data_IF_263394802143
#
_entry.id   IF_263394802143
#
_cell.length_a   1.000
_cell.length_b   1.000
_cell.length_c   1.000
_cell.angle_alpha   90.00
_cell.angle_beta   90.00
_cell.angle_gamma   90.00
#
_symmetry.space_group_name_H-M   'P 1'
#
loop_
_entity.id
_entity.type
_entity.pdbx_description
1 polymer ?
#
# COMPACT_ATOMS: atom_id res chain seq x y z
N UNK A 1 28.73 3.23 -3.83
CA UNK A 1 30.01 3.22 -3.46
C UNK A 1 30.47 4.64 -4.68
N UNK A 2 31.44 4.96 -3.65
CA UNK A 2 31.76 5.87 -4.44
C UNK A 2 31.45 6.81 -5.79
N UNK A 3 31.77 5.35 -7.07
CA UNK A 3 31.34 5.93 -8.24
C UNK A 3 30.22 6.63 -8.69
N UNK A 4 29.17 5.61 -7.93
CA UNK A 4 27.74 5.66 -7.90
C UNK A 4 27.18 7.42 -6.90
N UNK A 5 27.72 7.61 -5.92
CA UNK A 5 27.83 9.36 -5.74
C UNK A 5 28.17 9.97 -6.40
N UNK A 6 29.39 9.74 -7.40
CA UNK A 6 29.57 10.52 -7.96
C UNK A 6 28.21 10.76 -9.28
N UNK A 7 27.85 9.86 -9.71
CA UNK A 7 27.19 9.51 -10.75
C UNK A 7 25.50 10.35 -10.28
N UNK A 8 25.38 10.23 -9.23
CA UNK A 8 23.79 10.60 -8.42
C UNK A 8 24.04 12.29 -8.19
N UNK A 9 25.51 12.79 -7.94
CA UNK A 9 25.72 14.46 -7.68
C UNK A 9 25.66 15.10 -8.85
N UNK A 10 26.43 14.09 -10.30
CA UNK A 10 26.28 15.05 -11.52
C UNK A 10 25.28 15.21 -11.90
N UNK A 11 24.25 13.90 -12.07
CA UNK A 11 23.13 13.52 -12.79
C UNK A 11 21.46 14.92 -11.47
N UNK A 12 21.86 15.17 -9.92
CA UNK A 12 21.11 16.22 -9.37
C UNK A 12 21.49 17.55 -10.29
N UNK A 13 23.02 17.96 -10.40
CA UNK A 13 23.57 19.12 -11.10
C UNK A 13 22.82 19.17 -12.22
N UNK A 14 22.79 18.24 -13.17
CA UNK A 14 22.33 18.40 -14.85
C UNK A 14 20.31 18.75 -14.61
N UNK A 15 20.05 18.15 -13.79
CA UNK A 15 18.08 18.27 -13.28
C UNK A 15 18.56 19.41 -12.80
N UNK A 16 18.76 20.12 -11.68
CA UNK A 16 18.58 21.48 -11.04
C UNK A 16 19.02 22.66 -11.84
N UNK A 17 20.37 22.75 -12.43
CA UNK A 17 21.21 23.99 -13.36
C UNK A 17 20.59 23.37 -14.51
N UNK A 18 20.93 22.50 -14.73
CA UNK A 18 20.99 22.26 -16.71
C UNK A 18 22.89 21.81 -16.88
N UNK A 19 23.10 21.13 -18.03
CA UNK A 19 24.19 20.92 -17.98
C UNK A 19 25.28 21.57 -18.63
N UNK A 20 25.40 22.88 -18.50
CA UNK A 20 26.38 23.28 -18.44
C UNK A 20 27.10 24.20 -17.71
N UNK A 21 28.49 23.78 -17.41
CA UNK A 21 29.62 24.26 -16.40
C UNK A 21 29.10 25.86 -15.79
N UNK A 22 29.06 26.29 -16.68
CA UNK A 22 28.81 28.10 -16.35
C UNK A 22 27.01 28.27 -15.39
N UNK A 23 26.03 27.36 -15.85
CA UNK A 23 24.93 27.06 -15.68
C UNK A 23 25.18 26.85 -14.33
N UNK A 24 25.41 25.61 -13.64
CA UNK A 24 25.88 24.91 -12.69
C UNK A 24 26.90 25.98 -11.95
N UNK A 25 27.79 26.68 -12.04
CA UNK A 25 28.33 27.44 -11.20
C UNK A 25 27.40 28.35 -10.57
N UNK A 26 26.77 28.97 -11.32
CA UNK A 26 25.58 30.13 -11.14
C UNK A 26 24.70 29.65 -9.80
N UNK A 27 24.45 28.27 -10.66
CA UNK A 27 23.18 28.21 -9.28
C UNK A 27 23.95 27.35 -8.10
N UNK A 28 24.87 27.09 -8.08
CA UNK A 28 25.63 27.00 -6.87
C UNK A 28 25.95 28.23 -5.80
N UNK A 29 26.33 29.00 -6.40
CA UNK A 29 27.04 30.18 -5.96
C UNK A 29 25.44 31.27 -5.64
N UNK A 30 24.25 31.11 -6.70
CA UNK A 30 23.17 31.81 -6.18
C UNK A 30 22.33 31.16 -4.71
N UNK A 31 22.89 29.66 -4.33
CA UNK A 31 22.12 28.99 -3.34
C UNK A 31 22.99 28.98 -2.10
N UNK A 32 24.72 29.27 -2.36
CA UNK A 32 25.54 29.64 -1.35
C UNK A 32 26.00 28.24 -0.70
N UNK A 33 25.59 27.01 -1.76
CA UNK A 33 26.33 25.60 -1.78
C UNK A 33 27.37 25.26 -2.18
N UNK A 34 28.26 24.96 -1.41
CA UNK A 34 29.33 24.20 -1.22
C UNK A 34 29.55 22.71 -2.21
N UNK A 35 30.12 22.34 -3.33
CA UNK A 35 30.60 20.68 -3.59
C UNK A 35 30.12 19.69 -2.23
N UNK A 36 30.80 20.21 -0.82
CA UNK A 36 30.42 18.69 0.35
C UNK A 36 28.93 19.21 0.45
N UNK A 37 28.49 20.57 0.25
CA UNK A 37 26.18 20.21 0.51
C UNK A 37 25.83 19.60 -0.46
N UNK A 38 25.92 19.74 -1.78
CA UNK A 38 25.52 19.21 -3.04
C UNK A 38 25.91 17.85 -2.99
N UNK A 39 26.95 17.54 -2.62
CA UNK A 39 27.20 15.89 -2.58
C UNK A 39 26.45 14.79 -1.66
N UNK A 40 26.29 15.96 -0.63
CA UNK A 40 25.23 15.94 0.80
C UNK A 40 23.65 15.43 0.41
N UNK A 41 23.69 17.06 -0.37
CA UNK A 41 21.99 16.55 -0.59
C UNK A 41 21.87 15.97 -2.00
N UNK A 42 22.78 15.42 -3.04
CA UNK A 42 22.31 15.05 -4.31
C UNK A 42 22.60 13.32 -3.63
N UNK A 43 23.52 12.49 -2.48
CA UNK A 43 23.24 11.50 -2.10
C UNK A 43 22.41 11.42 -1.11
N UNK A 44 21.73 12.03 -0.47
CA UNK A 44 21.08 11.80 1.08
C UNK A 44 19.95 10.89 0.87
N UNK A 45 19.21 11.03 -0.29
CA UNK A 45 17.94 9.60 -0.51
C UNK A 45 18.35 8.43 -0.80
N UNK A 46 19.94 8.07 -1.61
CA UNK A 46 20.04 6.97 -1.67
C UNK A 46 20.82 6.32 -0.76
N UNK A 47 21.75 7.38 0.15
CA UNK A 47 22.04 7.12 1.80
C UNK A 47 21.03 6.56 2.49
N UNK A 48 20.05 7.14 2.51
CA UNK A 48 18.70 7.11 3.64
C UNK A 48 18.13 5.46 3.30
N UNK A 49 17.82 5.47 1.75
CA UNK A 49 17.44 4.35 1.52
C UNK A 49 18.16 2.81 1.79
N UNK A 50 19.86 2.88 1.42
CA UNK A 50 20.53 2.11 1.44
C UNK A 50 20.36 1.75 3.32
N UNK A 51 21.07 2.51 3.99
CA UNK A 51 20.66 2.81 5.51
C UNK A 51 19.77 2.22 5.95
N UNK A 52 18.39 2.57 5.64
CA UNK A 52 17.06 2.16 6.27
C UNK A 52 16.82 0.46 6.00
N UNK A 53 17.05 -0.01 4.46
CA UNK A 53 17.32 -1.14 4.28
C UNK A 53 18.19 -1.99 4.64
N UNK A 54 19.13 -1.63 5.19
CA UNK A 54 20.30 -2.11 5.87
C UNK A 54 19.89 -2.49 7.62
N UNK A 55 19.48 -1.63 8.03
CA UNK A 55 18.77 -1.25 9.77
C UNK A 55 17.78 -1.91 9.53
N UNK A 56 16.68 -2.02 9.06
CA UNK A 56 15.70 -2.96 8.81
C UNK A 56 15.39 -4.13 8.28
N UNK A 57 15.96 -4.98 7.89
CA UNK A 57 15.81 -6.11 6.87
C UNK A 57 15.50 -7.09 7.80
N UNK A 58 15.76 -7.64 9.18
CA UNK A 58 15.83 -8.26 9.89
C UNK A 58 13.86 -8.28 9.96
N UNK A 59 13.31 -7.33 10.38
CA UNK A 59 12.08 -6.64 10.07
C UNK A 59 11.09 -6.76 9.09
N UNK A 60 11.17 -6.30 7.96
CA UNK A 60 10.94 -6.43 6.94
C UNK A 60 9.67 -7.51 7.04
N UNK A 61 9.80 -8.76 7.05
CA UNK A 61 9.02 -10.16 6.99
C UNK A 61 8.28 -10.06 7.87
N UNK A 62 8.13 -9.35 8.86
CA UNK A 62 7.50 -9.36 10.20
C UNK A 62 6.09 -7.99 10.16
N UNK A 63 7.12 -7.07 9.31
CA UNK A 63 6.31 -6.18 8.80
C UNK A 63 5.13 -6.54 8.00
N UNK A 64 5.67 -6.82 6.81
CA UNK A 64 5.00 -7.71 6.27
C UNK A 64 3.73 -8.47 6.19
N UNK A 65 4.13 -9.84 7.15
CA UNK A 65 3.12 -10.40 8.29
C UNK A 65 1.61 -9.57 8.34
N UNK A 66 2.41 -8.37 8.97
CA UNK A 66 1.59 -7.93 9.65
C UNK A 66 0.50 -7.17 8.64
N UNK A 67 1.02 -6.54 7.85
CA UNK A 67 0.22 -5.74 6.94
C UNK A 67 0.34 -6.34 6.18
N UNK A 68 0.02 -7.86 5.91
CA UNK A 68 -0.39 -8.51 4.83
C UNK A 68 -2.33 -8.94 4.56
N UNK A 69 -2.95 -9.09 5.69
CA UNK A 69 -4.54 -8.30 5.70
C UNK A 69 -4.56 -7.37 4.76
N UNK A 70 -3.90 -6.16 4.72
CA UNK A 70 -4.60 -4.74 4.62
C UNK A 70 -3.54 -4.35 2.53
N UNK A 71 -2.67 -5.13 2.69
CA UNK A 71 -2.19 -5.51 0.87
C UNK A 71 -3.02 -6.31 0.42
N UNK A 72 -3.50 -7.68 0.81
CA UNK A 72 -4.15 -8.80 0.52
C UNK A 72 -5.32 -7.58 -0.47
N UNK A 73 -5.52 -8.33 -1.48
CA UNK A 73 -6.92 -7.45 -2.39
C UNK A 73 -7.63 -8.40 -2.56
N UNK A 74 -8.82 -8.25 -3.17
CA UNK A 74 -10.35 -8.60 -3.36
C UNK A 74 -10.61 -8.51 -4.35
N UNK A 75 -11.26 -9.22 -5.66
CA UNK A 75 -12.73 -8.28 -6.50
C UNK A 75 -13.66 -9.74 -5.89
N UNK A 76 -14.97 -8.79 -5.52
CA UNK A 76 -16.05 -9.83 -5.58
C UNK A 76 -17.34 -8.82 -5.83
N UNK A 77 -18.24 -9.16 -6.30
CA UNK A 77 -19.40 -9.18 -6.96
C UNK A 77 -20.50 -8.83 -5.70
N UNK A 78 -21.11 -8.06 -5.83
CA UNK A 78 -22.38 -7.46 -4.38
C UNK A 78 -23.67 -7.14 -5.43
N UNK A 79 -24.87 -7.43 -4.20
CA UNK A 79 -25.84 -6.95 -5.01
C UNK A 79 -26.73 -6.75 -3.42
N UNK A 80 -27.43 -5.29 -3.54
CA UNK A 80 -27.83 -5.12 -2.47
C UNK A 80 -29.67 -4.65 -2.50
N UNK A 81 -30.37 -5.26 -1.83
CA UNK A 81 -31.78 -4.90 -1.78
C UNK A 81 -32.34 -4.57 -0.42
N UNK A 82 -33.17 -3.53 -0.12
CA UNK A 82 -34.29 -3.89 0.89
C UNK A 82 -34.93 -4.56 1.23
N UNK A 83 -35.53 -5.69 0.11
CA UNK A 83 -36.48 -6.75 0.25
C UNK A 83 -35.47 -8.03 0.73
N UNK A 84 -35.76 -8.74 1.79
CA UNK A 84 -35.30 -10.17 2.11
C UNK A 84 -35.98 -11.30 1.09
N UNK A 85 -37.33 -11.34 0.24
CA UNK A 85 -38.09 -12.05 -0.31
C UNK A 85 -36.95 -12.14 -1.82
N UNK A 86 -37.01 -10.86 -2.17
CA UNK A 86 -36.16 -10.79 -3.40
C UNK A 86 -34.47 -10.92 -3.30
N UNK A 87 -34.03 -10.56 -2.62
CA UNK A 87 -32.64 -11.02 -2.47
C UNK A 87 -32.47 -12.71 -2.12
N UNK A 88 -33.60 -13.17 -1.56
CA UNK A 88 -33.36 -14.92 -1.86
C UNK A 88 -33.92 -14.81 -3.05
N UNK A 89 -34.94 -14.90 -3.82
CA UNK A 89 -34.86 -15.15 -5.12
C UNK A 89 -33.87 -14.75 -5.82
N UNK A 90 -33.06 -13.49 -6.12
CA UNK A 90 -31.93 -13.48 -6.65
C UNK A 90 -30.97 -14.60 -6.33
N UNK A 91 -30.55 -14.64 -5.53
CA UNK A 91 -29.27 -15.59 -4.62
C UNK A 91 -29.95 -17.03 -5.56
N UNK A 92 -31.37 -17.40 -5.59
CA UNK A 92 -31.52 -18.51 -5.87
C UNK A 92 -31.56 -18.62 -7.62
N UNK A 93 -31.26 -17.47 -8.65
CA UNK A 93 -31.30 -17.51 -9.86
C UNK A 93 -30.07 -17.61 -9.85
N UNK A 94 -29.23 -16.90 -9.43
CA UNK A 94 -27.98 -17.58 -9.33
C UNK A 94 -27.14 -18.33 -9.32
N UNK A 95 -27.61 -19.16 -7.73
CA UNK A 95 -27.44 -20.66 -7.99
C UNK A 95 -27.76 -21.73 -8.23
N UNK A 96 -28.84 -21.64 -8.99
CA UNK A 96 -29.39 -22.63 -9.87
C UNK A 96 -29.74 -22.71 -10.92
N UNK A 97 -30.29 -21.22 -11.63
CA UNK A 97 -30.43 -20.77 -12.95
C UNK A 97 -29.00 -20.53 -13.91
N UNK A 98 -28.33 -20.34 -13.26
CA UNK A 98 -27.34 -19.57 -13.78
C UNK A 98 -27.35 -18.23 -14.27
N UNK A 99 -28.04 -17.53 -13.55
CA UNK A 99 -28.14 -16.07 -13.95
C UNK A 99 -27.02 -15.03 -13.90
N UNK A 100 -26.85 -13.87 -15.10
CA UNK A 100 -25.50 -13.34 -14.63
C UNK A 100 -25.57 -12.17 -13.42
N UNK A 101 -24.13 -12.17 -12.91
CA UNK A 101 -24.62 -11.34 -11.31
C UNK A 101 -24.31 -9.69 -12.25
N UNK A 102 -23.76 -9.63 -12.91
CA UNK A 102 -23.86 -8.21 -13.82
C UNK A 102 -25.51 -8.01 -13.91
N UNK A 103 -26.35 -8.48 -14.80
CA UNK A 103 -27.57 -8.28 -15.12
C UNK A 103 -28.41 -8.41 -14.37
N UNK A 104 -28.26 -9.24 -13.03
CA UNK A 104 -28.88 -8.90 -11.79
C UNK A 104 -28.91 -7.76 -10.57
N UNK A 105 -27.14 -7.13 -10.84
CA UNK A 105 -26.93 -6.22 -9.86
C UNK A 105 -27.23 -4.77 -10.83
N UNK A 106 -27.03 -4.85 -12.24
CA UNK A 106 -27.63 -3.84 -12.51
C UNK A 106 -29.36 -3.64 -13.16
N UNK A 107 -30.00 -4.46 -12.73
CA UNK A 107 -31.30 -4.72 -12.46
C UNK A 107 -32.10 -3.77 -11.36
N UNK A 108 -31.50 -4.87 -10.11
CA UNK A 108 -32.37 -5.54 -8.88
C UNK A 108 -31.45 -4.49 -7.53
N UNK A 109 -30.44 -4.16 -7.82
CA UNK A 109 -29.29 -3.11 -6.98
C UNK A 109 -29.67 -1.91 -6.56
N UNK A 110 -29.83 -1.74 -5.39
CA UNK A 110 -29.90 -0.48 -4.73
C UNK A 110 -29.07 0.50 -4.26
N UNK A 111 -27.56 -0.25 -4.72
CA UNK A 111 -26.11 0.33 -4.06
C UNK A 111 -25.60 1.38 -5.47
N UNK A 112 -24.46 1.96 -5.47
CA UNK A 112 -23.65 2.64 -6.58
C UNK A 112 -23.08 1.26 -7.49
N UNK A 113 -22.92 0.01 -6.84
CA UNK A 113 -22.55 -1.02 -7.91
C UNK A 113 -23.55 -1.66 -8.96
N UNK A 114 -24.59 -0.96 -8.98
CA UNK A 114 -25.84 -1.50 -9.95
C UNK A 114 -25.11 -0.67 -11.08
N UNK A 115 -24.06 0.58 -11.37
CA UNK A 115 -23.68 1.25 -12.17
C UNK A 115 -22.16 0.33 -12.69
N UNK A 116 -21.63 -0.66 -11.97
CA UNK A 116 -20.87 -0.90 -12.30
C UNK A 116 -21.05 -2.94 -12.49
N UNK A 117 -22.20 -3.67 -12.29
CA UNK A 117 -22.36 -4.47 -12.80
C UNK A 117 -22.31 -5.42 -11.50
N UNK A 118 -22.24 -4.95 -10.21
CA UNK A 118 -22.40 -5.19 -9.10
C UNK A 118 -20.80 -5.99 -8.36
N UNK A 119 -19.72 -5.84 -9.94
CA UNK A 119 -18.65 -5.72 -9.62
C UNK A 119 -17.91 -4.67 -8.96
N UNK A 120 -17.17 -4.91 -7.53
CA UNK A 120 -16.47 -4.22 -6.44
C UNK A 120 -14.57 -4.90 -7.10
N UNK A 121 -13.87 -4.17 -6.77
CA UNK A 121 -12.04 -4.15 -6.94
C UNK A 121 -11.62 -3.91 -8.04
N UNK A 122 -10.08 -4.50 -8.26
CA UNK A 122 -9.52 -4.58 -6.82
C UNK A 122 -9.27 -3.88 -5.66
N UNK A 123 -9.87 -4.12 -4.36
CA UNK A 123 -9.67 -3.09 -3.39
C UNK A 123 -9.38 -3.79 -2.26
N UNK A 124 -8.43 -3.36 -1.35
CA UNK A 124 -8.23 -3.91 0.17
C UNK A 124 -9.29 -4.86 0.57
N UNK A 125 -8.50 -6.54 1.25
CA UNK A 125 -9.63 -7.29 1.68
C UNK A 125 -10.20 -6.73 3.06
N UNK A 126 -9.04 -6.04 3.80
CA UNK A 126 -10.11 -4.77 4.83
C UNK A 126 -10.94 -3.71 4.65
N UNK A 127 -11.09 -3.79 3.25
CA UNK A 127 -11.84 -2.58 2.97
C UNK A 127 -12.98 -2.68 2.75
N UNK A 128 -14.24 -2.09 3.61
CA UNK A 128 -15.63 -1.97 3.51
C UNK A 128 -16.14 -2.73 4.91
N UNK A 129 -17.64 -2.91 4.71
CA UNK A 129 -18.30 -3.37 6.07
C UNK A 129 -16.96 -4.43 6.69
N UNK A 130 -17.46 -4.93 8.15
CA UNK A 130 -16.56 -5.53 8.71
C UNK A 130 -17.28 -6.99 8.63
N UNK A 131 -18.75 -7.38 8.36
CA UNK A 131 -19.82 -8.38 7.84
C UNK A 131 -19.15 -8.76 6.53
N UNK A 132 -18.43 -8.15 5.78
CA UNK A 132 -18.11 -8.39 4.31
C UNK A 132 -16.81 -8.94 4.36
N UNK A 133 -16.02 -8.53 4.92
CA UNK A 133 -14.28 -8.77 5.19
C UNK A 133 -14.54 -10.16 5.82
N UNK A 134 -15.48 -10.17 7.18
CA UNK A 134 -14.77 -11.43 7.48
C UNK A 134 -15.23 -12.82 6.81
N UNK A 135 -16.22 -12.36 6.18
CA UNK A 135 -16.51 -13.65 4.76
C UNK A 135 -15.58 -14.04 3.91
N UNK A 136 -15.28 -12.43 3.01
CA UNK A 136 -14.01 -12.62 1.95
C UNK A 136 -12.90 -13.18 2.76
N UNK A 137 -12.41 -13.16 3.84
CA UNK A 137 -11.32 -13.38 4.29
C UNK A 137 -11.06 -15.12 4.66
N UNK A 138 -12.31 -15.80 4.28
CA UNK A 138 -12.36 -17.13 5.17
C UNK A 138 -13.15 -17.59 3.30
N UNK A 139 -13.43 -17.08 2.63
CA UNK A 139 -14.09 -17.10 1.23
C UNK A 139 -13.50 -17.93 0.49
N UNK A 140 -13.59 -19.00 -0.74
CA UNK A 140 -13.00 -19.80 -1.80
C UNK A 140 -13.38 -18.18 -3.22
N UNK A 141 -12.77 -18.06 -4.40
CA UNK A 141 -13.04 -18.12 -5.64
C UNK A 141 -14.12 -18.95 -5.95
N UNK A 142 -15.48 -17.65 -6.49
CA UNK A 142 -16.37 -18.26 -7.15
C UNK A 142 -17.58 -18.34 -5.57
N UNK A 143 -17.04 -18.49 -4.09
CA UNK A 143 -17.90 -18.87 -3.31
C UNK A 143 -18.88 -18.04 -3.28
N UNK A 144 -20.45 -18.09 -3.57
CA UNK A 144 -21.88 -17.64 -3.48
C UNK A 144 -22.44 -17.69 -1.94
N UNK A 145 -22.72 -16.12 -1.56
CA UNK A 145 -22.80 -16.53 -0.08
C UNK A 145 -24.93 -16.59 -0.02
N UNK A 146 -25.25 -17.09 0.89
CA UNK A 146 -26.77 -17.07 0.96
C UNK A 146 -26.95 -15.47 1.44
N UNK A 147 -28.52 -14.84 1.20
CA UNK A 147 -27.98 -13.74 1.73
C UNK A 147 -28.37 -13.18 3.13
N UNK A 148 -27.49 -11.66 3.19
CA UNK A 148 -27.47 -11.64 4.55
C UNK A 148 -27.87 -10.40 5.01
N UNK A 149 -27.84 -9.88 5.97
CA UNK A 149 -28.10 -8.63 6.18
C UNK A 149 -27.60 -7.77 6.72
N UNK A 150 -27.03 -6.13 6.55
CA UNK A 150 -26.52 -5.65 6.93
C UNK A 150 -27.09 -3.85 7.29
N UNK A 151 -27.81 -4.10 8.57
CA UNK A 151 -28.85 -2.78 8.58
C UNK A 151 -30.05 -3.17 8.05
N UNK A 152 -30.98 -2.26 7.21
CA UNK A 152 -31.80 -2.90 6.46
C UNK A 152 -31.87 -3.23 5.66
N UNK A 153 -30.76 -3.23 4.80
CA UNK A 153 -30.59 -4.11 3.89
C UNK A 153 -29.63 -5.70 3.73
N UNK A 154 -30.46 -6.50 2.57
CA UNK A 154 -29.83 -7.50 2.04
C UNK A 154 -28.90 -7.44 1.29
N UNK A 155 -28.09 -8.57 1.85
CA UNK A 155 -26.66 -8.39 0.62
C UNK A 155 -26.60 -10.16 0.25
N UNK A 156 -26.32 -10.32 -1.77
CA UNK A 156 -25.67 -11.26 -1.97
C UNK A 156 -24.14 -10.39 -2.56
N UNK A 157 -23.40 -11.58 -2.32
CA UNK A 157 -21.98 -11.78 -2.41
C UNK A 157 -21.41 -12.72 -2.83
N UNK A 158 -20.15 -12.82 -3.96
CA UNK A 158 -20.02 -13.65 -4.62
C UNK A 158 -18.33 -13.00 -4.36
N UNK A 159 -17.38 -13.69 -4.25
CA UNK A 159 -15.64 -13.68 -4.55
C UNK A 159 -15.65 -13.78 -5.80
N UNK A 160 -15.24 -12.74 -6.37
CA UNK A 160 -14.51 -13.77 -7.93
C UNK A 160 -13.02 -13.89 -7.87
N UNK A 161 -12.35 -13.32 -6.77
CA UNK A 161 -10.90 -12.98 -7.07
C UNK A 161 -10.30 -13.17 -6.03
N UNK A 162 -9.13 -13.70 -5.70
CA UNK A 162 -8.31 -13.10 -3.88
C UNK A 162 -7.07 -13.02 -4.39
N UNK A 163 -6.34 -11.75 -4.34
CA UNK A 163 -5.42 -11.37 -4.74
C UNK A 163 -4.10 -10.99 -3.79
N UNK A 164 -3.73 -12.23 -3.26
CA UNK A 164 -2.79 -12.11 -2.16
C UNK A 164 -1.35 -11.46 -2.68
N UNK A 165 -1.18 -10.67 -1.01
CA UNK A 165 0.01 -9.75 -1.68
C UNK A 165 1.36 -10.48 -1.51
N UNK A 166 2.45 -10.25 -2.19
CA UNK A 166 3.91 -11.19 -2.39
C UNK A 166 5.00 -10.12 -1.75
N UNK A 167 5.52 -10.51 -0.71
CA UNK A 167 6.91 -9.96 -0.45
C UNK A 167 8.12 -9.33 -1.71
N UNK A 168 7.37 -9.05 -2.76
CA UNK A 168 8.61 -8.47 -3.87
C UNK A 168 9.29 -7.21 -3.40
N UNK A 169 9.73 -7.03 -4.15
CA UNK A 169 10.93 -5.49 -4.25
C UNK A 169 10.55 -4.01 -3.38
N UNK A 170 8.89 -4.09 -4.63
CA UNK A 170 8.42 -3.27 -4.33
C UNK A 170 7.69 -3.19 -2.84
N UNK A 171 7.11 -3.73 -2.87
CA UNK A 171 6.86 -4.26 -1.27
C UNK A 171 7.76 -4.04 0.04
N UNK A 172 8.78 -5.05 -0.55
CA UNK A 172 9.78 -5.08 0.65
C UNK A 172 10.12 -3.18 0.53
N UNK A 173 10.14 -2.38 -0.10
CA UNK A 173 10.75 -1.29 -0.10
C UNK A 173 9.53 -0.50 0.66
N UNK A 174 8.62 -0.75 0.29
CA UNK A 174 7.32 -0.04 1.16
C UNK A 174 7.62 -0.32 2.50
N UNK A 175 7.20 -1.69 3.19
CA UNK A 175 7.82 -2.09 4.34
C UNK A 175 8.78 -1.38 5.06
N UNK A 176 10.46 -1.48 4.10
CA UNK A 176 11.47 -0.78 5.09
C UNK A 176 10.93 0.93 4.84
N UNK A 177 10.03 1.34 4.02
CA UNK A 177 10.00 2.82 4.11
C UNK A 177 8.62 3.05 5.56
N UNK A 178 8.01 2.24 5.79
CA UNK A 178 7.25 2.16 6.78
C UNK A 178 7.85 1.93 8.40
N UNK A 179 8.46 0.98 8.76
CA UNK A 179 9.43 0.83 9.38
C UNK A 179 10.23 2.27 9.52
N UNK A 180 10.70 2.83 8.19
CA UNK A 180 11.67 3.95 8.78
C UNK A 180 11.16 5.10 9.53
N UNK A 181 9.42 5.26 8.81
CA UNK A 181 9.09 6.43 9.33
C UNK A 181 8.60 6.17 10.46
N UNK A 182 8.23 5.47 11.13
CA UNK A 182 7.81 4.94 12.63
C UNK A 182 9.10 5.17 13.27
N UNK A 183 10.14 4.85 13.28
CA UNK A 183 11.56 5.01 13.64
C UNK A 183 11.97 6.13 13.73
N UNK A 184 11.60 7.27 12.92
CA UNK A 184 11.75 8.62 12.57
C UNK A 184 10.95 9.49 13.83
N UNK A 185 9.24 9.19 13.72
CA UNK A 185 8.63 9.61 14.73
C UNK A 185 8.77 9.25 16.45
N UNK A 186 9.44 7.93 16.34
CA UNK A 186 9.95 7.78 17.84
C UNK A 186 11.33 8.94 18.41
N UNK A 187 12.00 8.99 17.27
CA UNK A 187 13.21 9.78 17.42
C UNK A 187 12.33 11.30 17.99
N UNK A 188 11.29 11.70 16.93
CA UNK A 188 10.97 13.10 16.91
C UNK A 188 10.07 13.25 18.90
N UNK A 189 9.57 12.37 18.86
CA UNK A 189 8.52 12.43 20.21
C UNK A 189 9.69 12.26 21.68
N UNK A 190 10.97 11.79 21.24
CA UNK A 190 12.12 11.53 22.20
C UNK A 190 12.38 12.87 22.34
N UNK A 191 12.73 13.52 21.38
CA UNK A 191 13.15 15.39 21.39
C UNK A 191 11.96 16.06 21.64
N UNK A 192 10.88 15.84 21.52
CA UNK A 192 9.71 16.67 22.04
C UNK A 192 9.92 16.40 23.66
N UNK A 193 10.18 15.45 24.29
CA UNK A 193 9.79 15.41 25.56
C UNK A 193 11.11 15.30 26.66
N UNK A 194 11.96 16.32 25.92
CA UNK A 194 13.20 16.34 26.44
C UNK A 194 14.66 15.55 26.83
N UNK A 195 14.18 14.14 25.53
CA UNK A 195 15.15 13.33 25.74
C UNK A 195 16.49 13.38 24.95
N UNK A 196 17.70 12.61 25.09
CA UNK A 196 18.70 12.74 23.98
C UNK A 196 18.48 11.75 22.80
N UNK A 197 18.57 12.39 21.68
CA UNK A 197 18.71 11.61 20.42
C UNK A 197 19.82 10.47 20.62
N UNK A 198 19.68 9.11 20.11
CA UNK A 198 20.67 7.87 20.36
C UNK A 198 21.31 8.52 18.95
N UNK A 199 22.97 7.84 19.27
CA UNK A 199 22.97 8.15 17.89
C UNK A 199 22.68 7.13 16.69
N UNK A 200 22.77 7.79 15.42
CA UNK A 200 22.77 6.71 14.45
C UNK A 200 22.98 5.28 14.01
N UNK A 201 22.83 4.67 13.82
CA UNK A 201 23.36 3.16 14.54
C UNK A 201 24.06 2.99 13.01
N UNK A 202 25.38 2.59 13.19
CA UNK A 202 26.11 2.78 11.67
C UNK A 202 25.83 0.60 11.94
N UNK A 203 26.30 0.27 10.33
CA UNK A 203 26.87 -1.15 9.54
C UNK A 203 28.19 -1.19 10.84
N UNK A 204 28.15 -2.34 11.54
CA UNK A 204 29.17 -3.20 12.38
C UNK A 204 28.62 -2.59 13.91
N UNK A 205 27.47 -1.70 14.28
CA UNK A 205 26.77 -1.40 15.44
C UNK A 205 26.23 -2.35 16.21
N UNK A 206 25.22 -2.81 15.28
CA UNK A 206 24.41 -4.26 15.64
C UNK A 206 25.20 -5.70 15.09
N UNK A 207 25.42 -6.23 15.46
CA UNK A 207 26.07 -7.37 15.70
C UNK A 207 25.59 -8.89 14.54
N UNK A 208 25.05 -8.03 13.38
CA UNK A 208 24.90 -8.97 12.18
C UNK A 208 26.11 -9.33 11.95
N UNK A 209 25.82 -10.95 11.04
CA UNK A 209 26.87 -11.62 10.39
C UNK A 209 27.34 -11.04 9.48
#
# INVERSE_FOLDING_TARGET
TPQEEEALTAAFLDREAGPKAEEQQSWLAERGLGLGDLHAIATLAERLRRWSTWRFEEEVEIRFLDRKPDLDRVVYSLLRVSDQGLAQELYLRLREQGASFRSLAEQFSEGSEAETGGLIGPVALTAGHPALVSRLRVGREGQLWSPFAIGDLWLVMRLERLLPAQLDAATRGQMVHELFERWLLEQVDTLLQGGELAPVPRPGDLGHP
#
